data_IF_521745797268
#
_entry.id   IF_521745797268
#
_cell.length_a   1.000
_cell.length_b   1.000
_cell.length_c   1.000
_cell.angle_alpha   90.00
_cell.angle_beta   90.00
_cell.angle_gamma   90.00
#
_symmetry.space_group_name_H-M   'P 1'
#
loop_
_entity.id
_entity.type
_entity.pdbx_description
1 polymer ?
#
# COMPACT_ATOMS: atom_id res chain seq x y z
N UNK A 1 -5.79 -10.42 8.90
CA UNK A 1 -5.19 -10.23 7.59
C UNK A 1 -3.86 -10.69 7.36
N UNK A 2 -2.82 -11.00 8.29
CA UNK A 2 -1.68 -11.55 8.04
C UNK A 2 -1.88 -13.01 7.63
N UNK A 3 -3.00 -13.75 7.89
CA UNK A 3 -3.28 -15.39 7.47
C UNK A 3 -2.80 -15.39 6.21
N UNK A 4 -3.90 -14.69 5.27
CA UNK A 4 -4.20 -14.86 3.48
C UNK A 4 -3.02 -14.24 3.04
N UNK A 5 -1.76 -13.62 3.72
CA UNK A 5 -0.24 -13.48 3.07
C UNK A 5 0.20 -14.71 2.99
N UNK A 6 0.36 -15.52 4.18
CA UNK A 6 0.68 -16.60 4.62
C UNK A 6 0.20 -17.63 3.36
N UNK A 7 -1.17 -17.92 3.35
CA UNK A 7 -1.75 -19.17 2.70
C UNK A 7 -1.67 -18.67 0.79
N UNK A 8 -1.66 -17.25 0.75
CA UNK A 8 -1.45 -17.00 -0.81
C UNK A 8 -0.05 -17.35 -1.19
N UNK A 9 0.77 -16.91 -0.83
CA UNK A 9 2.44 -17.43 -0.63
C UNK A 9 3.09 -19.09 -0.71
N UNK A 10 2.29 -19.65 0.31
CA UNK A 10 2.04 -21.33 0.37
C UNK A 10 1.67 -21.50 -1.21
N UNK A 11 0.78 -21.44 -1.46
CA UNK A 11 -0.20 -21.33 -2.91
C UNK A 11 0.74 -21.49 -4.02
N UNK A 12 1.99 -20.03 -4.29
CA UNK A 12 2.63 -19.79 -5.10
C UNK A 12 3.97 -20.70 -4.64
N UNK A 13 4.52 -21.45 -3.64
CA UNK A 13 5.31 -21.78 -3.91
C UNK A 13 6.69 -21.08 -2.66
N UNK A 14 5.75 -20.37 -2.34
CA UNK A 14 6.87 -20.42 -0.60
C UNK A 14 6.64 -21.50 0.26
N UNK A 15 8.41 -21.46 0.44
CA UNK A 15 9.03 -20.41 1.28
C UNK A 15 10.40 -20.30 -0.25
N UNK A 16 10.27 -21.49 -1.48
CA UNK A 16 11.22 -21.44 -1.78
C UNK A 16 11.23 -20.07 -3.40
N UNK A 17 10.73 -19.47 -3.15
CA UNK A 17 10.64 -18.42 -3.65
C UNK A 17 9.59 -17.35 -3.12
N UNK A 18 10.51 -16.28 -3.77
CA UNK A 18 9.82 -14.55 -3.15
C UNK A 18 8.45 -14.43 -3.80
N UNK A 19 7.60 -13.97 -2.71
CA UNK A 19 5.81 -12.93 -3.53
C UNK A 19 6.03 -11.53 -3.35
N UNK A 20 5.52 -10.87 -4.12
CA UNK A 20 5.18 -9.63 -3.85
C UNK A 20 3.80 -9.16 -4.00
N UNK A 21 3.34 -8.45 -3.60
CA UNK A 21 2.32 -7.83 -2.98
C UNK A 21 2.06 -6.28 -3.32
N UNK A 22 0.82 -6.32 -3.77
CA UNK A 22 -0.06 -5.08 -4.27
C UNK A 22 -1.14 -4.92 -3.40
N UNK A 23 -1.36 -3.56 -2.42
CA UNK A 23 -2.56 -3.43 -1.71
C UNK A 23 -3.17 -2.19 -2.39
N UNK A 24 -4.46 -2.33 -2.44
CA UNK A 24 -5.10 -0.96 -2.72
C UNK A 24 -5.67 -0.31 -1.15
N UNK A 25 -4.92 0.43 -0.83
CA UNK A 25 -4.59 0.97 0.79
C UNK A 25 -5.31 2.33 0.66
N UNK A 26 -5.84 2.57 1.60
CA UNK A 26 -6.34 3.32 2.54
C UNK A 26 -5.57 3.38 3.67
N UNK A 27 -6.33 2.73 5.49
CA UNK A 27 -5.88 3.26 6.84
C UNK A 27 -4.48 2.19 7.00
N UNK A 28 -3.93 1.52 5.93
CA UNK A 28 -2.61 1.00 5.93
C UNK A 28 -2.91 -0.53 7.11
N UNK A 29 -3.57 -0.46 7.36
CA UNK A 29 -3.78 -2.20 8.53
C UNK A 29 -3.49 -3.15 7.52
N UNK A 30 -4.34 -3.42 6.37
CA UNK A 30 -4.36 -4.45 5.45
C UNK A 30 -2.75 -4.80 4.95
N UNK A 31 -2.06 -4.08 4.15
CA UNK A 31 -0.48 -3.82 3.84
C UNK A 31 0.76 -3.89 5.09
N UNK A 32 0.29 -3.34 6.21
CA UNK A 32 1.06 -3.79 7.41
C UNK A 32 0.83 -4.92 8.16
N UNK A 33 -0.21 -5.59 7.99
CA UNK A 33 -0.30 -7.22 8.43
C UNK A 33 0.45 -7.72 7.72
N UNK A 34 0.92 -7.80 6.26
CA UNK A 34 1.70 -8.21 4.86
C UNK A 34 3.32 -7.72 5.21
N UNK A 35 3.00 -6.54 5.89
CA UNK A 35 4.77 -6.44 6.49
C UNK A 35 4.98 -7.15 8.01
N UNK A 36 4.13 -7.40 8.69
CA UNK A 36 4.37 -8.13 10.20
C UNK A 36 4.17 -9.51 9.25
N UNK A 37 4.01 -10.45 8.47
CA UNK A 37 4.08 -11.79 7.64
C UNK A 37 5.33 -11.52 7.61
N UNK A 38 6.31 -10.85 6.61
CA UNK A 38 7.33 -10.50 5.95
C UNK A 38 8.15 -10.65 7.09
N UNK A 39 7.79 -10.25 8.28
CA UNK A 39 8.43 -9.75 9.43
C UNK A 39 8.81 -10.94 10.85
N UNK A 40 7.85 -11.96 10.08
CA UNK A 40 7.80 -13.21 11.05
C UNK A 40 8.76 -14.37 10.09
N UNK A 41 9.28 -13.91 8.56
CA UNK A 41 9.98 -14.54 7.54
C UNK A 41 9.24 -15.09 6.79
N UNK A 42 8.17 -14.72 6.44
CA UNK A 42 7.77 -15.22 5.03
C UNK A 42 8.27 -14.33 4.10
N UNK A 43 8.73 -15.40 2.97
CA UNK A 43 9.73 -14.36 2.14
C UNK A 43 8.84 -13.69 0.82
N UNK A 44 8.56 -12.32 1.56
CA UNK A 44 7.98 -11.54 0.45
C UNK A 44 8.96 -10.49 0.19
N UNK A 45 8.90 -10.24 -1.34
CA UNK A 45 9.59 -9.42 -2.02
C UNK A 45 9.18 -7.68 -1.77
N UNK A 46 8.64 -6.67 -2.94
CA UNK A 46 7.96 -5.68 -2.22
C UNK A 46 6.90 -5.76 -1.64
N UNK A 47 6.04 -4.86 -1.01
CA UNK A 47 4.81 -4.67 -0.40
C UNK A 47 4.73 -2.91 -1.42
N UNK A 48 4.05 -3.38 -2.10
CA UNK A 48 3.12 -2.41 -3.31
C UNK A 48 1.88 -1.44 -2.63
N UNK A 49 1.92 -0.04 -1.93
CA UNK A 49 1.05 0.77 -1.34
C UNK A 49 0.48 1.06 -3.20
N UNK A 50 -1.14 0.59 -3.30
CA UNK A 50 -1.88 1.31 -4.51
C UNK A 50 -2.84 2.32 -3.36
N UNK A 51 -2.99 3.78 -3.99
CA UNK A 51 -3.46 4.54 -3.70
C UNK A 51 -4.67 5.27 -5.20
N UNK A 52 -5.64 5.76 -4.44
CA UNK A 52 -6.29 6.37 -5.57
C UNK A 52 -5.93 7.71 -5.52
N UNK A 53 -6.79 8.86 -5.81
CA UNK A 53 -6.64 10.02 -5.81
C UNK A 53 -6.22 10.85 -4.34
N UNK A 54 -6.10 10.14 -3.57
CA UNK A 54 -6.07 10.47 -1.87
C UNK A 54 -4.49 10.15 -1.38
N UNK A 55 -3.79 10.15 -2.18
CA UNK A 55 -2.42 9.76 -2.53
C UNK A 55 -1.48 10.51 -1.47
N UNK A 56 -2.30 10.47 -0.04
CA UNK A 56 -0.79 10.54 0.95
C UNK A 56 0.06 9.81 1.04
N UNK A 57 0.38 8.35 0.90
CA UNK A 57 1.22 7.19 1.45
C UNK A 57 2.08 7.40 0.53
N UNK A 58 1.42 7.54 -1.02
CA UNK A 58 2.49 7.67 -2.48
C UNK A 58 2.99 9.11 -2.51
N UNK A 59 2.73 10.11 -2.06
CA UNK A 59 3.64 11.89 -1.94
C UNK A 59 4.32 11.58 -0.75
N UNK A 60 4.00 10.65 0.60
CA UNK A 60 5.42 10.26 1.44
C UNK A 60 6.41 9.46 1.34
N UNK A 61 5.89 8.56 0.50
CA UNK A 61 7.07 7.63 -0.36
C UNK A 61 7.69 8.43 -1.44
N UNK A 62 7.50 9.26 -2.22
CA UNK A 62 8.36 10.23 -3.09
C UNK A 62 8.97 11.33 -2.58
N UNK A 63 8.59 12.27 -1.41
CA UNK A 63 9.17 12.95 -0.85
C UNK A 63 9.63 12.72 0.34
N UNK A 64 8.96 11.68 1.01
CA UNK A 64 9.58 11.80 2.44
C UNK A 64 8.48 12.73 3.22
N UNK A 65 7.63 13.41 2.96
CA UNK A 65 6.68 13.99 3.78
C UNK A 65 5.19 13.91 3.73
N UNK A 66 4.58 13.76 5.24
CA UNK A 66 2.96 13.29 5.18
C UNK A 66 2.70 14.38 5.67
N UNK A 67 2.00 14.82 4.61
CA UNK A 67 1.19 15.71 4.39
C UNK A 67 -0.32 15.79 4.52
N UNK A 68 -1.24 16.25 4.72
CA UNK A 68 -3.06 15.77 5.07
C UNK A 68 -2.98 16.75 3.55
N UNK A 69 -3.96 16.25 2.99
CA UNK A 69 -4.89 17.42 1.95
C UNK A 69 -6.40 17.24 1.91
N UNK A 70 -7.10 18.09 1.18
CA UNK A 70 -8.72 17.86 1.38
C UNK A 70 -8.42 16.56 0.68
N UNK A 71 -9.64 16.01 1.42
CA UNK A 71 -10.15 14.83 0.93
C UNK A 71 -11.10 14.59 -0.45
N UNK A 72 -10.96 13.48 -1.56
CA UNK A 72 -11.21 14.02 -2.62
C UNK A 72 -12.66 12.47 -3.07
N UNK A 73 -13.79 12.63 -3.09
CA UNK A 73 -14.26 11.53 -3.10
C UNK A 73 -14.43 11.40 -4.74
N UNK A 74 -14.16 9.45 -4.59
CA UNK A 74 -13.53 8.69 -5.83
C UNK A 74 -14.75 7.38 -5.97
N UNK A 75 -14.60 7.06 -7.25
CA UNK A 75 -15.39 5.34 -7.08
C UNK A 75 -14.89 4.40 -6.30
N UNK A 76 -13.78 4.62 -5.32
CA UNK A 76 -12.83 3.75 -4.46
C UNK A 76 -12.99 4.66 -2.89
N UNK A 77 -14.66 4.73 -2.35
CA UNK A 77 -14.36 5.36 -1.16
C UNK A 77 -13.89 4.83 -0.05
N UNK A 78 -13.85 3.67 0.13
CA UNK A 78 -13.03 2.98 1.61
C UNK A 78 -11.45 3.42 1.01
N UNK A 79 -10.97 4.02 0.35
CA UNK A 79 -9.61 4.51 0.20
C UNK A 79 -9.63 6.19 0.29
N UNK A 80 -11.25 6.39 0.38
CA UNK A 80 -10.71 8.32 0.56
C UNK A 80 -10.86 8.80 2.10
N UNK A 81 -9.23 8.76 1.97
CA UNK A 81 -8.66 8.60 3.97
C UNK A 81 -8.29 10.06 3.20
N UNK A 82 -7.75 10.86 4.82
CA UNK A 82 -7.11 12.23 4.70
C UNK A 82 -5.98 11.81 5.66
N UNK A 83 -5.55 10.99 6.33
CA UNK A 83 -4.56 10.24 7.22
C UNK A 83 -4.91 8.37 6.99
N UNK A 84 -3.98 7.97 7.60
CA UNK A 84 -3.74 6.73 7.20
C UNK A 84 -3.47 5.84 8.44
N UNK A 85 -4.69 5.96 9.47
CA UNK A 85 -4.11 5.65 10.92
C UNK A 85 -3.39 4.32 11.25
N UNK A 86 -3.29 3.16 10.39
CA UNK A 86 -1.94 2.59 10.81
C UNK A 86 -0.65 2.65 10.23
N UNK A 87 -0.23 3.62 9.89
CA UNK A 87 0.75 4.24 9.28
C UNK A 87 1.83 4.62 10.15
N UNK A 88 0.81 5.14 11.27
CA UNK A 88 2.07 4.99 12.81
C UNK A 88 2.26 3.88 12.97
N UNK A 89 2.03 2.65 12.92
CA UNK A 89 2.90 1.17 13.30
C UNK A 89 4.45 1.02 12.57
N UNK A 90 3.87 1.92 11.23
CA UNK A 90 5.31 1.49 10.11
C UNK A 90 6.59 2.76 10.52
N UNK A 91 6.00 3.28 11.22
CA UNK A 91 6.82 4.65 11.33
C UNK A 91 7.69 4.25 12.79
N UNK A 92 6.84 3.76 14.05
CA UNK A 92 7.01 2.96 15.14
C UNK A 92 8.10 1.81 14.80
N UNK A 93 8.12 1.36 13.87
CA UNK A 93 9.14 0.37 13.43
C UNK A 93 10.38 1.03 12.49
N UNK A 94 9.88 1.74 11.59
CA UNK A 94 11.16 2.93 10.99
C UNK A 94 12.11 3.56 11.47
N UNK A 95 11.71 3.98 12.94
CA UNK A 95 12.57 4.73 13.74
C UNK A 95 12.70 3.75 14.56
N UNK A 96 13.07 2.73 14.65
CA UNK A 96 13.81 1.30 15.41
C UNK A 96 12.98 2.00 16.74
N UNK A 97 11.82 1.50 16.58
CA UNK A 97 11.17 1.69 17.61
C UNK A 97 10.80 2.63 18.90
N UNK A 98 11.80 3.51 18.56
CA UNK A 98 11.58 4.78 19.03
C UNK A 98 10.17 5.86 19.52
N UNK A 99 9.99 5.39 20.38
CA UNK A 99 8.69 6.17 20.41
C UNK A 99 8.30 7.49 20.69
N UNK A 100 9.36 8.44 21.19
CA UNK A 100 9.50 9.89 21.26
C UNK A 100 9.73 10.47 19.85
N UNK A 101 10.20 10.04 18.97
CA UNK A 101 9.81 10.33 17.41
C UNK A 101 8.37 10.15 16.74
N UNK A 102 7.65 9.11 17.09
CA UNK A 102 6.78 8.51 16.22
C UNK A 102 5.43 10.05 17.04
N UNK A 103 6.09 9.91 18.44
CA UNK A 103 5.15 10.86 19.31
C UNK A 103 5.04 12.46 18.33
N UNK A 104 6.17 13.04 18.61
CA UNK A 104 6.60 14.15 18.17
C UNK A 104 5.84 14.25 16.37
N UNK A 105 6.07 13.10 15.37
CA UNK A 105 5.20 13.28 14.16
C UNK A 105 4.27 13.13 14.14
N UNK A 106 3.48 12.81 14.96
CA UNK A 106 2.21 13.16 15.48
C UNK A 106 1.26 14.15 15.71
N UNK A 107 2.17 14.84 16.99
CA UNK A 107 2.01 16.01 17.22
C UNK A 107 2.12 17.44 16.63
N UNK A 108 3.37 16.94 15.58
CA UNK A 108 3.44 17.99 14.27
C UNK A 108 2.33 17.96 13.28
N UNK A 109 1.84 16.38 13.27
CA UNK A 109 0.10 16.33 12.20
C UNK A 109 -0.70 16.92 12.61
N UNK A 110 -0.96 16.97 14.12
CA UNK A 110 -2.15 17.38 14.77
C UNK A 110 -2.26 19.28 14.63
N UNK A 111 -0.59 19.61 14.70
CA UNK A 111 -0.48 21.02 14.80
C UNK A 111 -0.27 21.63 13.24
N UNK A 112 0.04 21.20 12.42
CA UNK A 112 0.64 21.74 11.25
C UNK A 112 0.24 20.98 9.64
N UNK A 113 -0.83 20.47 10.05
CA UNK A 113 -1.18 19.14 8.99
C UNK A 113 -0.14 18.06 8.18
N UNK A 114 0.84 18.07 9.01
CA UNK A 114 2.29 17.35 8.29
C UNK A 114 3.14 16.96 8.95
N UNK A 115 3.95 16.39 8.76
CA UNK A 115 5.75 16.17 9.43
C UNK A 115 6.39 15.94 8.28
N UNK A 116 7.50 15.76 8.53
CA UNK A 116 8.73 14.82 7.33
C UNK A 116 9.65 13.46 8.35
N UNK A 117 9.82 12.87 7.61
CA UNK A 117 10.23 11.63 8.13
C UNK A 117 11.83 11.59 8.11
N UNK A 118 12.31 11.44 8.99
CA UNK A 118 13.84 11.99 8.64
C UNK A 118 14.26 10.48 7.96
N UNK A 119 15.65 10.62 7.01
CA UNK A 119 16.12 10.60 6.20
C UNK A 119 16.71 8.61 6.31
N UNK A 120 17.03 8.57 7.19
CA UNK A 120 17.48 7.14 7.60
C UNK A 120 15.64 6.04 8.08
N UNK A 121 15.05 6.76 8.79
CA UNK A 121 13.61 6.29 8.76
C UNK A 121 12.90 5.74 7.25
N UNK A 122 13.28 6.64 6.49
CA UNK A 122 12.28 7.09 5.27
C UNK A 122 13.59 5.77 4.29
N UNK A 123 14.87 5.65 4.36
CA UNK A 123 15.03 4.71 3.89
C UNK A 123 14.72 3.08 4.26
N UNK A 124 14.35 3.00 5.76
CA UNK A 124 14.34 1.61 6.34
C UNK A 124 12.73 1.45 5.31
N UNK A 125 11.70 2.26 5.46
CA UNK A 125 10.57 1.84 4.88
C UNK A 125 10.80 1.65 3.37
N UNK A 126 11.50 2.36 2.59
CA UNK A 126 11.91 2.57 1.22
C UNK A 126 12.54 0.78 1.06
N UNK A 127 13.50 0.35 1.77
CA UNK A 127 13.82 -1.14 2.05
C UNK A 127 12.58 -2.36 1.61
N UNK A 128 11.54 -1.83 1.74
CA UNK A 128 10.37 -2.63 1.53
C UNK A 128 8.94 -2.53 0.96
N UNK A 129 8.90 -1.09 0.69
CA UNK A 129 7.36 -0.61 0.24
C UNK A 129 8.00 -0.31 -0.89
N UNK A 130 6.61 -0.04 -1.73
CA UNK A 130 6.60 0.90 -3.12
C UNK A 130 5.69 1.28 -2.86
N UNK A 131 4.95 2.59 -3.82
CA UNK A 131 3.69 3.34 -3.57
C UNK A 131 3.36 3.54 -5.12
N UNK A 132 2.31 3.80 -5.56
CA UNK A 132 1.69 4.20 -6.47
C UNK A 132 0.43 5.04 -6.43
N UNK A 133 -0.08 5.74 -7.46
CA UNK A 133 -1.66 6.20 -7.16
C UNK A 133 -2.16 6.17 -9.02
N UNK A 134 -3.95 5.53 -8.54
CA UNK A 134 -4.06 5.56 -10.16
C UNK A 134 -5.47 6.73 -9.76
N UNK A 135 -5.54 7.31 -11.44
CA UNK A 135 -6.72 8.29 -11.60
C UNK A 135 -8.20 7.63 -11.27
N UNK A 136 -8.89 8.23 -11.60
CA UNK A 136 -10.36 7.84 -11.89
C UNK A 136 -10.29 7.56 -13.01
N UNK A 137 -9.96 8.25 -14.25
CA UNK A 137 -9.71 7.18 -15.64
C UNK A 137 -8.49 5.98 -15.57
N UNK A 138 -8.13 6.13 -15.22
CA UNK A 138 -7.07 4.57 -15.02
C UNK A 138 -7.57 3.80 -14.29
N UNK A 139 -8.41 4.39 -13.01
CA UNK A 139 -9.38 3.08 -12.86
C UNK A 139 -10.09 2.37 -13.73
N UNK A 140 -11.21 3.40 -14.49
CA UNK A 140 -12.22 2.85 -15.32
C UNK A 140 -11.59 1.89 -16.25
N UNK A 141 -10.37 2.50 -16.75
CA UNK A 141 -9.63 2.15 -17.88
C UNK A 141 -9.15 0.44 -17.60
N UNK A 142 -8.46 0.41 -16.22
CA UNK A 142 -8.09 -0.79 -16.24
C UNK A 142 -9.23 -1.85 -15.76
N UNK A 143 -10.43 -1.33 -15.40
CA UNK A 143 -11.79 -2.20 -15.26
C UNK A 143 -11.95 -2.47 -16.86
N UNK A 144 -12.07 -1.90 -17.34
CA UNK A 144 -12.40 -2.10 -19.11
C UNK A 144 -11.51 -2.87 -19.81
N UNK A 145 -10.26 -2.54 -19.53
CA UNK A 145 -9.27 -3.32 -20.05
C UNK A 145 -9.12 -5.25 -19.69
N UNK A 146 -9.06 -5.17 -18.35
CA UNK A 146 -8.99 -6.43 -17.58
C UNK A 146 -10.48 -7.36 -18.43
N UNK A 147 -11.34 -6.94 -18.04
CA UNK A 147 -12.74 -7.50 -18.53
C UNK A 147 -12.52 -8.16 -20.00
N UNK A 148 -11.75 -7.26 -20.74
CA UNK A 148 -11.85 -7.44 -22.27
C UNK A 148 -10.69 -8.61 -22.53
N UNK A 149 -9.51 -8.33 -21.65
CA UNK A 149 -8.51 -9.23 -21.94
C UNK A 149 -8.29 -10.61 -21.37
N UNK A 150 -9.46 -10.87 -20.07
CA UNK A 150 -9.13 -11.79 -19.12
C UNK A 150 -10.67 -12.54 -19.01
N UNK A 151 -11.74 -11.58 -19.64
CA UNK A 151 -13.20 -11.59 -18.91
C UNK A 151 -13.61 -11.55 -17.48
N UNK A 152 -12.51 -11.27 -16.58
CA UNK A 152 -12.58 -10.91 -15.00
C UNK A 152 -13.28 -9.48 -14.73
N UNK A 153 -14.34 -8.82 -14.22
CA UNK A 153 -14.47 -7.78 -13.79
C UNK A 153 -14.10 -7.68 -12.30
N UNK A 154 -13.39 -5.97 -12.51
CA UNK A 154 -12.95 -5.70 -11.09
C UNK A 154 -13.52 -4.42 -10.34
N UNK A 155 -14.01 -4.67 -9.37
CA UNK A 155 -14.27 -3.39 -8.57
C UNK A 155 -13.11 -2.25 -8.64
N UNK A 156 -13.73 -1.20 -8.59
CA UNK A 156 -12.74 -0.28 -8.50
C UNK A 156 -11.71 0.22 -7.54
N UNK A 157 -11.73 -0.30 -6.34
CA UNK A 157 -10.60 -0.51 -5.60
C UNK A 157 -9.56 -1.58 -5.93
N UNK A 158 -9.89 -2.85 -6.21
CA UNK A 158 -9.12 -4.11 -6.93
C UNK A 158 -8.64 -3.21 -8.30
N UNK A 159 -9.37 -2.60 -9.47
CA UNK A 159 -8.41 -2.14 -10.25
C UNK A 159 -7.70 -1.10 -10.22
N UNK A 160 -7.49 0.03 -8.78
CA UNK A 160 -5.99 0.64 -8.08
C UNK A 160 -5.37 -0.36 -8.05
N UNK A 161 -5.25 -1.18 -7.46
CA UNK A 161 -4.27 -2.22 -7.21
C UNK A 161 -3.57 -2.24 -8.69
N UNK A 162 -4.59 -2.90 -9.40
CA UNK A 162 -4.21 -3.89 -10.59
C UNK A 162 -3.18 -2.55 -11.52
N UNK A 163 -3.98 -1.75 -11.41
CA UNK A 163 -3.25 -0.33 -12.13
C UNK A 163 -1.45 -0.57 -11.73
N UNK A 164 -1.93 -0.27 -10.16
CA UNK A 164 -0.50 -0.18 -9.45
C UNK A 164 0.52 -1.24 -9.36
N UNK A 165 -0.22 -2.46 -9.87
CA UNK A 165 0.71 -3.50 -9.78
C UNK A 165 1.30 -3.63 -10.82
N UNK A 166 1.17 -3.57 -12.07
CA UNK A 166 1.64 -3.63 -13.53
C UNK A 166 2.99 -2.62 -14.04
N UNK A 167 3.24 -1.72 -12.66
CA UNK A 167 4.06 -0.63 -12.99
C UNK A 167 5.48 -1.23 -12.13
N UNK A 168 5.42 -2.40 -10.92
CA UNK A 168 5.84 -3.05 -10.86
C UNK A 168 6.38 -4.86 -10.70
N UNK A 169 5.58 -4.71 -11.74
CA UNK A 169 5.50 -6.13 -12.27
C UNK A 169 7.18 -6.83 -12.49
N UNK A 170 7.73 -8.20 -12.34
CA UNK A 170 8.97 -8.55 -12.32
C UNK A 170 9.07 -10.03 -12.62
N UNK A 171 9.49 -10.59 -13.92
CA UNK A 171 9.73 -11.67 -14.44
C UNK A 171 9.81 -12.92 -13.29
N UNK A 172 10.61 -12.36 -12.54
CA UNK A 172 11.38 -13.39 -11.12
C UNK A 172 10.29 -13.06 -9.90
N UNK A 173 9.61 -12.69 -9.88
CA UNK A 173 8.70 -12.58 -8.51
C UNK A 173 7.64 -12.25 -8.74
N UNK A 174 6.80 -13.23 -8.47
CA UNK A 174 4.64 -13.54 -8.97
C UNK A 174 4.42 -11.81 -8.11
N UNK A 175 3.59 -11.31 -8.78
CA UNK A 175 2.93 -9.90 -8.27
C UNK A 175 1.63 -10.26 -8.13
N UNK A 176 0.51 -10.84 -6.51
CA UNK A 176 -0.10 -10.94 -5.81
C UNK A 176 -1.06 -9.23 -5.91
N UNK A 177 -2.05 -9.25 -6.54
CA UNK A 177 -2.99 -7.94 -6.10
C UNK A 177 -4.13 -8.41 -5.23
N UNK A 178 -4.48 -8.01 -4.14
CA UNK A 178 -5.48 -8.11 -3.02
C UNK A 178 -6.88 -7.50 -3.76
N UNK A 179 -7.47 -8.29 -4.22
CA UNK A 179 -9.06 -7.65 -4.74
C UNK A 179 -9.82 -7.75 -3.47
N UNK A 180 -10.02 -6.37 -2.97
CA UNK A 180 -10.52 -5.77 -1.65
C UNK A 180 -12.26 -6.17 -1.60
N UNK A 181 -13.11 -5.85 -2.94
CA UNK A 181 -14.55 -6.26 -2.33
C UNK A 181 -14.99 -6.96 -3.90
N UNK A 182 -15.80 -7.59 -3.87
CA UNK A 182 -16.75 -7.46 -5.07
C UNK A 182 -17.38 -7.00 -5.55
N UNK A 183 -17.41 -7.14 -6.82
CA UNK A 183 -18.07 -5.97 -8.35
C UNK A 183 -19.45 -5.31 -7.83
N UNK A 184 -19.81 -6.90 -7.27
CA UNK A 184 -21.84 -6.09 -7.19
C UNK A 184 -22.10 -5.73 -5.57
#
# INVERSE_FOLDING_TARGET
>A
QIVYYFTTAISLGGPDRKISFTVPTGNFGDIFAGYAAKRMGLPIGKLVIATNENDILARTMKTGRYDMKKVKATTSPSMDIQISSNFERLLFEAYDRDASKVRHAMDSLKQSDGFEIAPKALAAIKKDFRAGRASEKQVAQTIKNTYAETGYLLDPHSAIGVFVAAKHDKPSTPMVTLATAHPA
#
